data_IF_482116313861
#
_entry.id   IF_482116313861
#
_cell.length_a   1.000
_cell.length_b   1.000
_cell.length_c   1.000
_cell.angle_alpha   90.00
_cell.angle_beta   90.00
_cell.angle_gamma   90.00
#
_symmetry.space_group_name_H-M   'P 1'
#
loop_
_entity.id
_entity.type
_entity.pdbx_description
1 polymer ?
#
# COMPACT_ATOMS: atom_id res chain seq x y z
N UNK A 1 -10.32 -33.47 18.79
CA UNK A 1 -10.91 -33.25 17.67
C UNK A 1 -11.99 -32.82 18.00
N UNK A 2 -13.66 -32.19 17.70
CA UNK A 2 -14.59 -31.62 17.39
C UNK A 2 -14.80 -32.85 16.00
N UNK A 3 -15.41 -33.69 16.21
CA UNK A 3 -16.04 -34.15 14.40
C UNK A 3 -16.79 -33.44 13.80
N UNK A 4 -16.77 -32.63 13.01
CA UNK A 4 -17.85 -31.68 12.83
C UNK A 4 -17.94 -32.61 11.41
N UNK A 5 -19.60 -33.14 11.55
CA UNK A 5 -19.81 -33.85 9.95
C UNK A 5 -20.55 -32.82 9.40
N UNK A 6 -20.60 -33.19 8.01
CA UNK A 6 -20.46 -31.97 6.79
C UNK A 6 -21.81 -31.43 6.68
N UNK A 7 -22.72 -32.37 7.03
CA UNK A 7 -24.17 -32.12 6.95
C UNK A 7 -24.08 -30.83 7.91
N UNK A 8 -23.74 -30.54 9.09
CA UNK A 8 -23.79 -29.41 9.49
C UNK A 8 -23.77 -28.25 9.04
N UNK A 9 -22.51 -28.39 8.11
CA UNK A 9 -22.23 -26.76 7.25
C UNK A 9 -23.22 -26.98 6.38
N UNK A 10 -23.79 -27.68 5.26
CA UNK A 10 -25.10 -27.57 4.31
C UNK A 10 -26.30 -26.98 5.40
N UNK A 11 -26.65 -27.37 6.62
CA UNK A 11 -27.62 -26.87 7.58
C UNK A 11 -27.30 -25.19 7.83
N UNK A 12 -26.00 -25.22 8.72
CA UNK A 12 -25.77 -23.24 8.81
C UNK A 12 -25.29 -22.77 7.52
N UNK A 13 -25.43 -23.22 6.35
CA UNK A 13 -25.35 -22.69 4.99
C UNK A 13 -26.66 -22.24 4.40
N UNK A 14 -28.06 -23.42 4.92
CA UNK A 14 -29.49 -23.53 4.27
C UNK A 14 -29.68 -22.23 5.16
N UNK A 15 -29.61 -22.33 6.41
CA UNK A 15 -30.02 -20.88 7.79
C UNK A 15 -29.42 -19.38 7.54
N UNK A 16 -28.23 -19.45 6.87
CA UNK A 16 -27.23 -18.01 6.28
C UNK A 16 -28.54 -17.90 5.14
N UNK A 17 -28.71 -18.32 4.12
CA UNK A 17 -29.43 -18.05 3.25
C UNK A 17 -30.47 -17.71 3.39
N UNK A 18 -31.50 -18.22 4.58
CA UNK A 18 -32.61 -17.85 4.85
C UNK A 18 -32.64 -16.52 5.74
N UNK A 19 -31.66 -16.42 6.64
CA UNK A 19 -30.80 -15.45 7.32
C UNK A 19 -30.33 -13.93 6.25
N UNK A 20 -30.64 -14.20 4.83
CA UNK A 20 -30.40 -12.90 4.04
C UNK A 20 -29.05 -12.78 3.57
N UNK A 21 -28.01 -14.03 3.64
CA UNK A 21 -26.93 -14.07 2.70
C UNK A 21 -27.05 -14.46 1.81
N UNK A 22 -26.67 -13.79 0.60
CA UNK A 22 -26.99 -13.95 -0.69
C UNK A 22 -25.92 -13.88 -1.39
N UNK A 23 -24.72 -13.46 -1.04
CA UNK A 23 -23.50 -14.30 -2.16
C UNK A 23 -22.86 -14.97 -2.37
N UNK A 24 -22.84 -14.82 -3.63
CA UNK A 24 -22.20 -17.00 -4.26
C UNK A 24 -20.92 -17.00 -3.29
N UNK A 25 -20.52 -16.62 -3.09
CA UNK A 25 -19.20 -16.89 -1.35
C UNK A 25 -19.52 -16.57 -0.24
N UNK A 26 -19.62 -17.79 0.46
CA UNK A 26 -18.86 -17.32 1.92
C UNK A 26 -18.19 -18.35 2.67
N UNK A 27 -17.52 -17.85 3.69
CA UNK A 27 -16.98 -18.20 4.84
C UNK A 27 -17.75 -18.74 5.75
N UNK A 28 -17.62 -20.30 6.08
CA UNK A 28 -17.86 -20.79 7.40
C UNK A 28 -16.79 -20.89 8.18
N UNK A 29 -17.23 -20.09 9.17
CA UNK A 29 -16.27 -20.53 10.35
C UNK A 29 -16.85 -21.26 11.85
N UNK A 30 -16.49 -22.61 11.76
CA UNK A 30 -16.89 -23.29 13.48
C UNK A 30 -16.56 -22.45 14.46
N UNK A 31 -17.39 -22.96 15.31
CA UNK A 31 -16.98 -22.70 17.04
C UNK A 31 -16.25 -23.37 17.13
N UNK A 32 -15.27 -22.84 18.46
CA UNK A 32 -14.02 -23.48 18.73
C UNK A 32 -14.61 -24.57 19.64
N UNK A 33 -16.01 -24.44 20.02
CA UNK A 33 -16.40 -25.77 21.29
C UNK A 33 -18.21 -25.67 20.97
N UNK A 34 -18.63 -26.88 21.41
CA UNK A 34 -19.88 -26.74 21.10
C UNK A 34 -20.72 -25.31 21.44
N UNK A 35 -20.40 -24.56 22.75
CA UNK A 35 -20.95 -23.62 22.98
C UNK A 35 -20.83 -22.29 22.53
N UNK A 36 -19.89 -22.26 21.46
CA UNK A 36 -19.05 -21.60 20.48
C UNK A 36 -20.59 -21.32 19.39
N UNK A 37 -20.90 -19.71 18.57
CA UNK A 37 -21.51 -19.87 17.60
C UNK A 37 -20.60 -19.86 16.37
N UNK A 38 -21.54 -20.36 15.44
CA UNK A 38 -20.77 -20.78 14.05
C UNK A 38 -20.88 -19.75 13.36
N UNK A 39 -20.49 -19.07 12.63
CA UNK A 39 -19.93 -17.62 12.13
C UNK A 39 -19.95 -17.76 10.41
N UNK A 40 -21.16 -17.52 9.66
CA UNK A 40 -20.71 -17.76 8.21
C UNK A 40 -20.98 -15.87 7.56
N UNK A 41 -19.73 -16.01 7.03
CA UNK A 41 -19.41 -14.57 6.63
C UNK A 41 -19.19 -14.08 5.09
N UNK A 42 -19.64 -13.11 4.23
CA UNK A 42 -19.53 -13.39 2.88
C UNK A 42 -18.27 -12.48 2.39
N UNK A 43 -17.85 -13.35 1.64
CA UNK A 43 -16.25 -13.33 0.75
C UNK A 43 -16.46 -12.88 -0.36
N UNK A 44 -17.38 -12.63 -0.57
CA UNK A 44 -17.63 -12.34 -2.30
C UNK A 44 -16.83 -10.83 -2.82
N UNK A 45 -16.25 -11.39 -3.97
CA UNK A 45 -15.16 -10.13 -4.09
C UNK A 45 -15.66 -9.34 -5.81
N UNK A 46 -17.12 -9.36 -5.58
CA UNK A 46 -17.58 -8.83 -6.91
C UNK A 46 -18.70 -7.35 -5.92
N UNK A 47 -18.22 -6.29 -6.62
CA UNK A 47 -19.26 -5.22 -7.01
C UNK A 47 -20.84 -5.11 -7.13
N UNK A 48 -21.29 -5.01 -6.22
CA UNK A 48 -21.20 -4.00 -4.83
C UNK A 48 -21.51 -5.02 -4.08
N UNK A 49 -19.87 -4.44 -3.46
CA UNK A 49 -19.35 -4.99 -1.78
C UNK A 49 -20.30 -5.42 -0.83
N UNK A 50 -20.97 -6.18 -0.60
CA UNK A 50 -21.78 -6.93 0.68
C UNK A 50 -20.25 -7.38 1.90
N UNK A 51 -20.25 -7.40 2.85
CA UNK A 51 -19.48 -7.97 4.35
C UNK A 51 -20.50 -8.24 5.00
N UNK A 52 -21.53 -9.03 4.51
CA UNK A 52 -22.49 -9.05 5.91
C UNK A 52 -22.07 -9.95 6.60
N UNK A 53 -22.22 -10.45 7.81
CA UNK A 53 -21.87 -11.39 8.70
C UNK A 53 -23.19 -11.75 9.49
N UNK A 54 -23.29 -13.57 9.99
CA UNK A 54 -24.34 -13.78 10.77
C UNK A 54 -24.14 -15.17 11.58
N UNK A 55 -23.87 -15.09 12.62
CA UNK A 55 -23.63 -16.05 13.98
C UNK A 55 -24.59 -16.67 14.31
N UNK A 56 -24.37 -18.31 14.33
CA UNK A 56 -25.68 -19.04 14.74
C UNK A 56 -25.12 -19.92 15.73
N UNK A 57 -26.24 -20.57 16.93
CA UNK A 57 -26.28 -21.37 17.83
C UNK A 57 -26.11 -22.66 17.16
N UNK A 58 -25.10 -23.35 17.11
CA UNK A 58 -25.23 -25.00 17.03
C UNK A 58 -26.26 -26.00 17.16
N UNK A 59 -26.56 -25.60 18.27
CA UNK A 59 -27.59 -26.22 19.01
C UNK A 59 -29.27 -25.95 18.57
N UNK A 60 -29.11 -24.67 18.53
CA UNK A 60 -30.62 -23.98 18.45
C UNK A 60 -30.99 -23.57 17.13
N UNK A 61 -29.65 -23.41 16.13
CA UNK A 61 -30.02 -23.36 14.70
C UNK A 61 -30.17 -21.24 14.64
N UNK A 62 -30.48 -20.85 15.96
CA UNK A 62 -30.75 -19.36 15.75
C UNK A 62 -29.76 -18.59 15.68
N UNK A 63 -30.11 -17.59 15.06
CA UNK A 63 -29.08 -16.34 14.54
C UNK A 63 -28.40 -15.54 15.87
N UNK A 64 -27.43 -15.75 16.48
CA UNK A 64 -27.36 -15.13 17.73
C UNK A 64 -26.39 -13.85 18.02
N UNK A 65 -26.20 -13.45 16.25
CA UNK A 65 -25.24 -12.37 15.98
C UNK A 65 -25.38 -12.02 14.73
N UNK A 66 -25.53 -10.64 14.55
CA UNK A 66 -25.69 -10.04 13.31
C UNK A 66 -24.79 -8.77 13.17
N UNK A 67 -24.24 -8.77 11.55
CA UNK A 67 -23.54 -7.86 11.52
C UNK A 67 -23.71 -7.13 9.57
N UNK A 68 -24.54 -6.19 9.48
CA UNK A 68 -24.98 -5.84 8.16
C UNK A 68 -24.39 -4.60 7.67
N UNK A 69 -23.34 -4.31 6.93
CA UNK A 69 -22.39 -3.63 5.80
C UNK A 69 -23.13 -2.13 6.19
N UNK A 70 -24.72 -2.09 5.96
CA UNK A 70 -25.04 -0.76 5.78
C UNK A 70 -24.87 -0.19 7.46
N UNK A 71 -25.00 -1.02 8.17
CA UNK A 71 -24.94 -0.23 9.83
C UNK A 71 -22.98 -0.23 10.36
N UNK A 72 -22.15 -0.40 9.56
CA UNK A 72 -20.77 -0.27 9.82
C UNK A 72 -20.54 1.55 9.68
N UNK A 73 -20.14 2.00 10.50
CA UNK A 73 -19.05 3.24 10.95
C UNK A 73 -18.80 3.82 9.29
N UNK A 74 -18.66 5.38 9.00
CA UNK A 74 -18.19 5.44 7.85
C UNK A 74 -16.54 5.31 7.83
N UNK A 75 -15.64 5.76 8.41
CA UNK A 75 -14.61 5.06 8.48
C UNK A 75 -14.18 3.79 8.10
N UNK A 76 -15.14 2.88 9.00
CA UNK A 76 -15.24 1.19 8.13
C UNK A 76 -15.36 1.04 7.22
N UNK A 77 -15.87 2.14 6.73
CA UNK A 77 -16.99 2.01 4.78
C UNK A 77 -16.15 2.28 3.96
N UNK A 78 -15.23 3.38 4.08
CA UNK A 78 -14.06 4.47 3.54
C UNK A 78 -12.88 2.96 3.71
N UNK A 79 -12.44 2.81 4.88
CA UNK A 79 -11.03 1.63 4.69
C UNK A 79 -11.77 0.68 3.80
N UNK A 80 -12.92 -0.36 3.92
CA UNK A 80 -13.19 -1.25 2.56
C UNK A 80 -12.82 -0.90 1.14
N UNK A 81 -13.81 0.40 1.04
CA UNK A 81 -13.34 1.06 -0.22
C UNK A 81 -12.19 1.62 -0.82
N UNK A 82 -11.63 1.22 0.41
CA UNK A 82 -10.22 2.26 -0.18
C UNK A 82 -9.40 0.35 -0.44
N UNK A 83 -9.34 -0.40 0.49
CA UNK A 83 -8.86 -1.94 0.36
C UNK A 83 -9.66 -2.26 -1.71
N UNK A 84 -10.76 -2.04 -1.61
CA UNK A 84 -11.05 -2.24 -2.95
C UNK A 84 -10.78 -1.27 -4.34
N UNK A 85 -10.57 -0.43 -3.87
CA UNK A 85 -10.18 0.35 -5.26
C UNK A 85 -8.70 -0.33 -5.32
N UNK A 86 -8.20 -0.27 -4.19
CA UNK A 86 -6.55 -0.93 -4.47
C UNK A 86 -6.27 -2.07 -5.10
N UNK A 87 -7.22 -3.17 -4.96
CA UNK A 87 -7.76 -4.56 -5.23
C UNK A 87 -7.78 -4.46 -6.87
N UNK A 88 -8.59 -3.37 -7.06
CA UNK A 88 -8.68 -3.59 -8.88
C UNK A 88 -10.31 -3.93 -8.66
N UNK A 89 -11.43 -3.76 -7.54
CA UNK A 89 -12.36 -4.92 -7.34
C UNK A 89 -13.42 -3.52 -7.14
N UNK A 90 -13.37 -2.99 -6.71
CA UNK A 90 -14.55 -1.11 -7.19
C UNK A 90 -14.12 -1.04 -8.64
N UNK A 91 -15.88 -1.05 -9.22
CA UNK A 91 -16.03 -0.75 -10.36
C UNK A 91 -15.64 -1.73 -11.22
N UNK A 92 -15.37 -2.37 -11.08
CA UNK A 92 -14.39 -3.59 -12.19
C UNK A 92 -13.50 -3.39 -13.24
N UNK A 93 -13.34 -3.35 -14.22
CA UNK A 93 -12.21 -2.81 -15.19
C UNK A 93 -12.52 -1.57 -15.34
N UNK A 94 -12.88 -0.50 -14.86
CA UNK A 94 -12.71 1.03 -14.91
C UNK A 94 -11.58 1.35 -14.26
N UNK A 95 -11.84 0.82 -12.94
CA UNK A 95 -10.87 0.40 -11.89
C UNK A 95 -9.50 -0.12 -12.36
N UNK A 96 -9.31 -1.08 -12.68
CA UNK A 96 -8.05 -1.69 -13.23
C UNK A 96 -7.24 -0.83 -14.33
N UNK A 97 -8.15 -0.44 -15.30
CA UNK A 97 -7.49 0.93 -16.17
C UNK A 97 -7.03 1.29 -15.75
N UNK A 98 -7.61 2.51 -14.63
CA UNK A 98 -7.42 3.29 -14.11
C UNK A 98 -5.90 2.84 -13.34
N UNK A 99 -5.44 1.44 -12.69
CA UNK A 99 -4.82 1.14 -11.53
C UNK A 99 -3.39 0.55 -12.81
N UNK A 100 -3.70 0.43 -13.71
CA UNK A 100 -2.91 0.06 -14.88
C UNK A 100 -1.93 0.95 -15.66
N UNK A 101 -3.04 2.18 -15.98
CA UNK A 101 -2.51 3.84 -15.92
C UNK A 101 -1.08 4.39 -15.46
N UNK A 102 -1.88 4.01 -13.94
CA UNK A 102 -1.20 4.67 -12.47
C UNK A 102 0.36 4.01 -12.67
N UNK A 103 0.02 2.46 -12.47
CA UNK A 103 1.22 1.62 -12.82
C UNK A 103 2.44 1.73 -14.00
N UNK A 104 1.72 1.93 -15.07
CA UNK A 104 2.66 2.05 -16.31
C UNK A 104 3.56 3.64 -16.32
N UNK A 105 2.73 4.72 -15.61
CA UNK A 105 2.86 6.02 -15.44
C UNK A 105 4.12 5.75 -14.63
N UNK A 106 3.72 5.44 -13.18
CA UNK A 106 5.30 5.22 -12.43
C UNK A 106 6.13 4.29 -12.70
N UNK A 107 6.28 3.57 -13.54
CA UNK A 107 7.21 2.57 -14.15
C UNK A 107 8.06 3.47 -15.13
N UNK A 108 7.39 4.33 -15.84
CA UNK A 108 7.85 5.19 -17.24
C UNK A 108 8.41 6.09 -16.39
N UNK A 109 7.86 6.78 -15.25
CA UNK A 109 8.53 8.00 -14.40
C UNK A 109 10.08 7.21 -13.73
N UNK A 110 10.52 6.14 -13.60
CA UNK A 110 11.41 5.25 -12.89
C UNK A 110 12.14 5.31 -13.91
N UNK A 111 11.55 4.47 -15.07
CA UNK A 111 12.89 4.43 -16.09
C UNK A 111 12.95 5.85 -17.23
N UNK A 112 12.38 7.04 -16.75
CA UNK A 112 12.86 8.26 -17.56
C UNK A 112 13.84 8.64 -16.58
N UNK A 113 13.68 9.28 -14.91
CA UNK A 113 14.71 9.00 -14.02
C UNK A 113 15.58 8.66 -14.32
N UNK A 114 15.75 7.48 -14.34
CA UNK A 114 17.12 6.65 -14.36
C UNK A 114 17.58 6.78 -16.27
N UNK A 115 17.01 6.82 -16.85
CA UNK A 115 17.52 6.72 -18.08
C UNK A 115 18.54 8.64 -18.24
N UNK A 116 17.81 9.41 -17.76
CA UNK A 116 18.31 10.79 -17.19
C UNK A 116 19.51 10.98 -16.32
N UNK A 117 19.01 9.87 -15.51
CA UNK A 117 20.51 9.83 -14.26
C UNK A 117 21.80 9.29 -15.53
N UNK A 118 21.63 8.36 -15.95
CA UNK A 118 22.73 7.87 -17.04
C UNK A 118 23.11 8.79 -17.93
N UNK A 119 22.72 9.64 -18.40
CA UNK A 119 22.77 10.36 -19.67
C UNK A 119 23.39 11.58 -19.19
N UNK A 120 23.23 11.69 -18.09
CA UNK A 120 23.66 13.07 -17.35
C UNK A 120 25.27 13.04 -16.48
N UNK A 121 25.43 11.64 -16.65
CA UNK A 121 27.03 11.08 -16.08
C UNK A 121 28.13 11.87 -16.65
N UNK A 122 28.82 12.63 -15.76
CA UNK A 122 29.88 13.20 -17.02
C UNK A 122 30.68 11.96 -17.24
N UNK A 123 31.25 12.03 -18.57
CA UNK A 123 32.32 10.71 -19.14
C UNK A 123 33.86 10.46 -18.12
N UNK A 124 34.15 11.83 -17.51
CA UNK A 124 35.74 12.03 -17.47
C UNK A 124 35.92 12.31 -16.55
N UNK A 125 34.78 12.26 -15.43
CA UNK A 125 35.11 12.58 -13.47
C UNK A 125 34.90 11.29 -12.94
N UNK A 126 35.62 11.23 -12.10
CA UNK A 126 35.50 9.78 -10.86
C UNK A 126 34.68 9.98 -9.97
N UNK A 127 34.37 11.60 -10.12
CA UNK A 127 33.60 12.48 -8.57
C UNK A 127 32.92 13.33 -9.46
N UNK A 128 31.58 13.29 -10.07
CA UNK A 128 30.85 14.02 -10.66
C UNK A 128 30.35 15.44 -9.44
N UNK A 129 31.00 16.69 -9.65
CA UNK A 129 30.67 18.02 -8.87
C UNK A 129 28.98 18.48 -9.36
N UNK A 130 28.75 18.09 -10.74
CA UNK A 130 27.38 18.02 -11.27
C UNK A 130 26.04 17.53 -11.07
N UNK A 131 26.12 16.62 -10.06
CA UNK A 131 25.11 15.72 -10.05
C UNK A 131 24.94 15.64 -8.71
N UNK A 132 25.34 15.99 -7.86
CA UNK A 132 25.29 15.73 -6.19
C UNK A 132 23.43 16.20 -5.75
N UNK A 133 22.91 15.67 -5.10
CA UNK A 133 21.49 16.20 -4.36
C UNK A 133 21.56 17.33 -3.40
N UNK A 134 22.93 16.85 -2.83
CA UNK A 134 22.64 18.07 -2.01
C UNK A 134 23.29 19.22 -2.63
N UNK A 135 23.74 19.43 -3.30
CA UNK A 135 24.47 20.75 -4.41
C UNK A 135 23.11 20.79 -5.44
N UNK A 136 22.82 20.47 -5.72
CA UNK A 136 21.31 20.77 -6.25
C UNK A 136 19.94 21.54 -5.40
N UNK A 137 19.82 20.76 -4.12
CA UNK A 137 19.00 21.56 -3.12
C UNK A 137 19.49 22.45 -2.86
N UNK A 138 20.92 22.91 -2.59
CA UNK A 138 21.45 24.34 -2.37
C UNK A 138 20.79 25.15 -3.71
N UNK A 139 20.75 24.65 -4.85
CA UNK A 139 20.68 25.51 -5.49
C UNK A 139 19.01 26.13 -6.20
N UNK A 140 17.91 25.53 -5.37
CA UNK A 140 16.63 25.76 -5.20
C UNK A 140 16.64 27.56 -4.68
N UNK A 141 15.65 27.57 -4.63
CA UNK A 141 14.66 28.79 -4.61
C UNK A 141 14.28 28.59 -2.91
N UNK A 142 13.99 29.25 -1.62
CA UNK A 142 13.54 28.58 -0.63
C UNK A 142 12.04 28.46 -0.66
N UNK A 143 11.19 28.55 -1.51
CA UNK A 143 10.12 28.24 -1.77
C UNK A 143 10.60 27.04 -2.53
N UNK A 144 11.26 26.40 -3.39
CA UNK A 144 11.53 25.50 -4.03
C UNK A 144 11.93 24.07 -2.93
N UNK A 145 12.38 24.93 -1.69
CA UNK A 145 13.05 24.00 -0.96
C UNK A 145 11.98 23.18 -0.08
N UNK A 146 10.84 24.50 0.66
CA UNK A 146 9.92 23.80 1.27
C UNK A 146 9.37 22.95 0.14
N UNK A 147 8.47 23.30 -0.79
CA UNK A 147 7.64 22.37 -1.89
C UNK A 147 8.80 20.99 -1.65
N UNK A 148 9.85 20.72 -1.80
CA UNK A 148 10.44 19.49 -1.66
C UNK A 148 10.79 18.72 -0.64
N UNK A 149 11.20 19.65 0.40
CA UNK A 149 11.32 18.88 1.56
C UNK A 149 10.26 18.78 2.69
N UNK A 150 9.62 19.68 2.52
CA UNK A 150 7.95 18.57 3.25
C UNK A 150 7.61 18.09 2.57
N UNK A 151 6.66 17.34 1.62
CA UNK A 151 6.41 16.01 1.68
C UNK A 151 7.30 14.92 1.37
N UNK A 152 9.02 15.05 1.69
CA UNK A 152 9.65 14.49 1.77
C UNK A 152 9.93 13.88 3.05
N UNK A 153 9.87 14.73 3.54
CA UNK A 153 9.77 15.19 5.30
C UNK A 153 8.74 14.00 6.14
N UNK A 154 7.73 14.42 5.59
CA UNK A 154 6.43 13.70 5.76
C UNK A 154 5.97 12.20 5.57
N UNK A 155 6.85 12.37 4.32
CA UNK A 155 6.94 10.74 3.73
C UNK A 155 7.51 9.79 4.70
N UNK A 156 8.71 10.24 5.09
CA UNK A 156 10.25 9.73 5.47
C UNK A 156 9.27 9.32 7.17
N UNK A 157 8.41 10.40 7.41
CA UNK A 157 7.95 10.10 8.89
C UNK A 157 6.73 8.86 9.01
N UNK A 158 6.03 9.15 7.70
CA UNK A 158 5.07 7.63 7.86
C UNK A 158 5.31 6.66 6.96
N UNK A 159 6.70 6.74 6.63
CA UNK A 159 7.51 5.43 5.56
C UNK A 159 8.66 5.51 6.50
N UNK A 160 9.05 4.84 7.38
CA UNK A 160 10.67 4.91 7.97
C UNK A 160 11.41 4.58 7.14
N UNK A 161 11.27 3.20 6.47
CA UNK A 161 12.13 2.58 5.86
C UNK A 161 12.34 3.04 4.37
N UNK A 162 11.43 4.17 3.60
CA UNK A 162 12.34 4.84 2.69
C UNK A 162 12.74 6.44 3.48
N UNK A 163 12.91 6.88 4.33
CA UNK A 163 13.37 7.73 4.95
C UNK A 163 14.93 7.37 5.47
N UNK A 164 15.09 6.36 5.77
CA UNK A 164 16.15 5.96 6.54
C UNK A 164 17.15 5.21 4.98
N UNK A 165 16.41 5.25 3.55
CA UNK A 165 17.01 4.55 2.76
C UNK A 165 18.02 5.83 2.12
N UNK A 166 16.91 6.88 1.97
CA UNK A 166 16.73 8.34 1.95
C UNK A 166 18.32 8.78 2.31
N UNK A 167 18.27 8.64 3.61
CA UNK A 167 18.92 9.36 4.31
C UNK A 167 20.19 8.56 4.09
N UNK A 168 20.70 7.39 4.26
CA UNK A 168 21.89 6.64 3.64
C UNK A 168 21.98 7.08 2.44
N UNK A 169 21.39 7.47 1.26
CA UNK A 169 21.81 8.17 -0.06
C UNK A 169 22.22 9.31 -0.20
N UNK A 170 21.60 10.01 0.94
CA UNK A 170 22.09 11.39 0.66
C UNK A 170 23.75 11.48 1.89
N UNK A 171 24.46 10.88 2.91
CA UNK A 171 25.32 10.70 3.43
C UNK A 171 25.97 10.26 2.26
N UNK A 172 26.55 9.09 1.25
CA UNK A 172 26.97 8.94 0.26
C UNK A 172 27.12 9.76 -0.71
N UNK A 173 25.87 10.35 -0.77
CA UNK A 173 26.46 11.34 -1.91
C UNK A 173 27.30 12.59 -1.12
N UNK A 174 27.00 13.32 -0.33
CA UNK A 174 27.65 13.95 0.62
C UNK A 174 29.23 13.93 0.89
N UNK A 175 29.17 12.64 0.89
CA UNK A 175 30.64 12.27 1.01
C UNK A 175 31.31 12.07 -0.37
N UNK A 176 30.36 11.70 -1.58
CA UNK A 176 30.93 11.70 -2.57
C UNK A 176 31.20 13.65 -3.15
N UNK A 177 30.46 14.77 -2.80
CA UNK A 177 30.92 15.38 -3.10
C UNK A 177 31.56 15.97 -2.47
N UNK A 178 32.17 15.99 -1.20
CA UNK A 178 32.97 16.79 -0.50
C UNK A 178 34.43 16.25 -1.31
N UNK A 179 34.39 14.95 -1.05
CA UNK A 179 35.68 14.28 -1.63
C UNK A 179 36.15 14.87 -3.23
N UNK A 180 35.02 15.47 -3.65
CA UNK A 180 35.05 16.07 -5.31
C UNK A 180 35.89 17.43 -5.41
N UNK A 181 34.70 18.28 -3.98
CA UNK A 181 35.07 19.45 -3.89
C UNK A 181 36.77 19.65 -3.31
N UNK A 182 36.97 18.69 -2.60
CA UNK A 182 39.00 18.91 -1.86
C UNK A 182 39.62 18.55 -2.78
N UNK A 183 39.34 17.21 -3.99
CA UNK A 183 40.14 17.39 -5.17
C UNK A 183 40.40 18.44 -6.06
N UNK A 184 39.22 19.41 -6.24
CA UNK A 184 39.17 20.56 -7.30
C UNK A 184 39.95 21.27 -6.61
N UNK A 185 40.00 21.92 -5.39
CA UNK A 185 40.70 22.85 -4.97
C UNK A 185 42.38 22.56 -4.61
N UNK A 186 42.57 21.30 -4.00
CA UNK A 186 44.00 20.73 -4.44
C UNK A 186 44.38 21.12 -6.05
N UNK A 187 43.71 20.80 -6.76
CA UNK A 187 44.78 20.84 -8.42
C UNK A 187 44.41 22.11 -8.73
N UNK A 188 43.42 23.42 -8.29
CA UNK A 188 43.89 24.82 -8.27
C UNK A 188 44.95 25.37 -7.89
N UNK A 189 45.07 24.91 -6.65
CA UNK A 189 46.04 25.28 -5.71
C UNK A 189 47.39 24.76 -5.98
N UNK A 190 48.19 23.65 -7.39
CA UNK A 190 48.74 23.08 -7.96
C UNK A 190 49.16 23.43 -8.87
N UNK A 191 48.32 24.97 -9.74
CA UNK A 191 48.46 25.17 -10.97
C UNK A 191 48.20 26.24 -10.85
N UNK A 192 49.10 27.25 -9.49
CA UNK A 192 48.87 28.75 -9.10
C UNK A 192 50.82 28.53 -9.20
#
# INVERSE_FOLDING_TARGET
MPSYRLWRYDAVLEQARLAGIDAARVEIRPGASANHAWTVTEIDRSWPTQVDARAFDITTMQVVDQLNFQQFPLVAKLIRWGIDAHMGILFGVANQLLLVAFGAGLCSTIVIGYSMWWRRRPKHQRFPLQGSLLSSLGRLTLMGKVLCLTPTLLLACCLPLMGVSLAAFLIIDGLCWIKANRLKNLALKMRK
#
